data_IF_757898963650
#
_entry.id   IF_757898963650
#
_cell.length_a   1.000
_cell.length_b   1.000
_cell.length_c   1.000
_cell.angle_alpha   90.00
_cell.angle_beta   90.00
_cell.angle_gamma   90.00
#
_symmetry.space_group_name_H-M   'P 1'
#
loop_
_entity.id
_entity.type
_entity.pdbx_description
1 polymer ?
#
# COMPACT_ATOMS: atom_id res chain seq x y z
N UNK A 1 1.82 -3.05 17.85
CA UNK A 1 1.50 -2.93 18.80
C UNK A 1 1.25 -4.49 19.40
N UNK A 2 0.26 -5.27 19.02
CA UNK A 2 0.43 -6.92 19.36
C UNK A 2 1.52 -7.84 18.92
N UNK A 3 1.50 -7.95 17.80
CA UNK A 3 2.56 -8.47 16.93
C UNK A 3 4.44 -8.65 17.68
N UNK A 4 4.35 -7.33 18.06
CA UNK A 4 5.39 -7.42 18.80
C UNK A 4 5.36 -7.83 19.81
N UNK A 5 4.47 -7.76 20.81
CA UNK A 5 4.77 -7.99 22.40
C UNK A 5 4.47 -9.75 22.12
N UNK A 6 3.81 -10.34 20.77
CA UNK A 6 4.13 -11.49 21.20
C UNK A 6 5.27 -12.10 20.47
N UNK A 7 6.44 -11.89 20.01
CA UNK A 7 7.74 -11.65 19.43
C UNK A 7 8.63 -11.52 20.66
N UNK A 8 8.30 -11.19 21.96
CA UNK A 8 8.40 -10.71 23.10
C UNK A 8 8.98 -12.20 23.84
N UNK A 9 7.89 -12.77 23.36
CA UNK A 9 8.13 -13.68 23.86
C UNK A 9 8.77 -15.30 23.21
N UNK A 10 8.75 -15.05 22.05
CA UNK A 10 9.54 -15.87 20.91
C UNK A 10 10.73 -14.97 20.36
N UNK A 11 11.57 -14.67 21.14
CA UNK A 11 12.65 -13.94 20.31
C UNK A 11 13.62 -14.72 19.84
N UNK A 12 13.96 -16.24 20.07
CA UNK A 12 15.09 -16.49 19.18
C UNK A 12 14.14 -17.08 17.91
N UNK A 13 13.02 -17.80 18.02
CA UNK A 13 12.29 -18.20 16.62
C UNK A 13 12.44 -16.34 15.60
N UNK A 14 12.39 -15.60 16.57
CA UNK A 14 12.45 -14.35 15.57
C UNK A 14 14.24 -13.28 15.25
N UNK A 15 14.85 -14.41 15.53
CA UNK A 15 15.98 -14.06 15.53
C UNK A 15 16.54 -12.64 15.98
N UNK A 16 15.60 -12.26 17.36
CA UNK A 16 15.79 -11.08 17.48
C UNK A 16 16.26 -11.08 19.20
N UNK A 17 17.29 -10.02 19.37
CA UNK A 17 17.69 -10.16 21.41
C UNK A 17 16.46 -8.92 21.85
N UNK A 18 16.52 -9.37 22.98
CA UNK A 18 15.59 -8.55 23.73
C UNK A 18 16.21 -6.77 23.65
N UNK A 19 17.40 -6.63 23.43
CA UNK A 19 17.87 -5.14 23.42
C UNK A 19 17.32 -4.54 22.06
N UNK A 20 17.12 -5.71 20.94
CA UNK A 20 16.58 -5.14 19.42
C UNK A 20 14.96 -4.79 19.45
N UNK A 21 14.63 -5.61 20.20
CA UNK A 21 13.54 -6.12 20.61
C UNK A 21 13.17 -4.73 21.12
N UNK A 22 13.37 -4.70 22.34
CA UNK A 22 13.00 -3.21 23.18
C UNK A 22 13.20 -1.92 22.18
N UNK A 23 14.18 -1.69 21.45
CA UNK A 23 14.17 -0.68 20.71
C UNK A 23 13.27 -0.51 19.49
N UNK A 24 12.54 -1.55 19.04
CA UNK A 24 11.65 -2.16 17.80
C UNK A 24 10.60 -1.47 19.00
N UNK A 25 10.37 -1.84 19.89
CA UNK A 25 9.22 -1.50 20.98
C UNK A 25 8.85 -0.28 20.84
N UNK A 26 10.17 0.56 21.62
CA UNK A 26 10.11 1.94 21.64
C UNK A 26 9.67 3.01 19.98
N UNK A 27 11.03 2.77 19.56
CA UNK A 27 10.66 3.00 18.10
C UNK A 27 9.33 3.27 17.47
N UNK A 28 8.69 1.95 18.00
CA UNK A 28 6.99 1.59 17.11
C UNK A 28 5.89 2.70 17.31
N UNK A 29 6.23 3.02 19.04
CA UNK A 29 5.47 4.71 19.21
C UNK A 29 6.01 6.04 19.82
N UNK A 30 7.41 6.10 18.68
CA UNK A 30 7.74 7.43 18.29
C UNK A 30 6.81 7.52 17.18
N UNK A 31 6.15 8.08 16.97
CA UNK A 31 5.24 8.40 15.91
C UNK A 31 4.33 9.71 16.28
N UNK A 32 4.79 11.13 15.02
CA UNK A 32 3.62 12.29 15.16
C UNK A 32 2.16 11.43 13.65
N UNK A 33 1.22 12.00 14.00
CA UNK A 33 0.26 11.49 12.30
C UNK A 33 -0.95 12.78 12.73
N UNK A 34 -1.20 13.09 11.43
CA UNK A 34 -2.21 13.63 11.72
C UNK A 34 -2.92 13.93 10.26
N UNK A 35 -4.43 13.76 10.09
CA UNK A 35 -4.79 13.59 8.87
C UNK A 35 -5.19 14.28 7.82
N UNK A 36 -5.64 14.30 7.10
CA UNK A 36 -5.59 15.43 5.88
C UNK A 36 -6.77 16.53 5.71
N UNK A 37 -6.74 17.58 5.52
CA UNK A 37 -7.91 18.46 5.52
C UNK A 37 -7.79 19.54 3.88
N UNK A 38 -8.85 19.35 3.80
CA UNK A 38 -9.09 19.85 2.51
C UNK A 38 -8.95 21.13 2.51
N UNK A 39 -8.80 22.13 1.91
CA UNK A 39 -8.88 23.82 1.99
C UNK A 39 -7.70 24.18 3.07
N UNK A 40 -7.10 23.02 3.67
CA UNK A 40 -5.77 23.83 4.26
C UNK A 40 -4.65 23.81 3.46
N UNK A 41 -3.83 24.43 4.23
CA UNK A 41 -2.86 25.58 3.30
C UNK A 41 -2.05 23.35 3.45
N UNK A 42 -1.47 23.02 1.90
CA UNK A 42 -0.71 21.78 1.40
C UNK A 42 -1.55 20.74 2.21
N UNK A 43 -2.85 20.92 2.55
CA UNK A 43 -3.63 20.04 2.74
C UNK A 43 -3.74 18.93 3.71
N UNK A 44 -2.90 19.96 4.90
CA UNK A 44 -2.99 19.29 6.45
C UNK A 44 -2.88 20.60 7.46
N UNK A 45 -3.20 20.96 8.50
CA UNK A 45 -2.80 21.91 9.82
C UNK A 45 -1.87 20.98 9.88
N UNK A 46 -1.89 20.20 10.56
CA UNK A 46 -1.35 20.06 11.46
C UNK A 46 0.67 19.91 11.31
N UNK A 47 0.98 19.06 10.10
CA UNK A 47 1.88 18.20 9.06
C UNK A 47 1.73 18.99 7.78
N UNK A 48 2.61 20.19 7.92
CA UNK A 48 2.65 20.26 6.37
C UNK A 48 4.10 20.15 5.66
N UNK A 49 3.78 20.06 4.10
CA UNK A 49 5.29 19.54 3.34
C UNK A 49 4.95 20.54 2.29
N UNK A 50 5.58 21.40 2.26
CA UNK A 50 5.79 22.13 0.71
C UNK A 50 6.03 21.32 -0.34
N UNK A 51 6.06 21.66 -1.49
CA UNK A 51 6.52 20.64 -2.97
C UNK A 51 8.16 21.03 -3.00
N UNK A 52 8.62 21.89 -2.67
CA UNK A 52 10.48 21.75 -2.11
C UNK A 52 11.02 21.16 -0.97
N UNK A 53 10.10 20.43 -0.18
CA UNK A 53 10.64 19.42 0.43
C UNK A 53 10.22 19.99 1.91
N UNK A 54 10.13 21.27 2.22
CA UNK A 54 10.13 21.86 3.53
C UNK A 54 9.31 21.28 4.58
N UNK A 55 9.31 20.73 5.82
CA UNK A 55 8.42 20.33 6.87
C UNK A 55 7.94 21.06 7.16
N UNK A 56 6.56 21.24 8.14
CA UNK A 56 6.51 22.32 9.07
C UNK A 56 5.39 21.67 10.32
N UNK A 57 5.44 21.54 11.66
CA UNK A 57 4.62 21.07 12.27
C UNK A 57 3.87 22.53 13.33
N UNK A 58 2.50 22.16 13.19
CA UNK A 58 2.31 23.26 14.36
C UNK A 58 2.42 22.67 15.64
N UNK A 59 3.00 23.51 16.42
CA UNK A 59 3.07 23.20 17.93
C UNK A 59 1.74 23.27 18.41
N UNK A 60 1.56 22.26 19.67
CA UNK A 60 0.54 22.49 20.64
C UNK A 60 0.89 23.50 21.39
N UNK A 61 0.20 24.22 22.44
CA UNK A 61 0.36 25.22 23.20
C UNK A 61 1.33 25.00 24.30
N UNK A 62 1.85 23.81 24.93
CA UNK A 62 3.01 23.42 26.15
C UNK A 62 4.32 23.29 24.68
N UNK A 63 4.07 23.69 23.79
CA UNK A 63 5.79 23.49 23.17
C UNK A 63 5.56 24.53 22.14
N UNK A 64 4.89 25.20 22.21
CA UNK A 64 5.37 26.99 21.78
C UNK A 64 6.65 27.98 21.77
N UNK A 65 7.05 27.70 23.07
CA UNK A 65 8.93 27.52 23.12
C UNK A 65 9.85 27.22 22.24
N UNK A 66 9.45 25.90 21.46
CA UNK A 66 10.44 25.33 20.71
C UNK A 66 10.11 25.99 19.43
N UNK A 67 8.79 26.44 18.90
CA UNK A 67 8.70 27.53 17.72
C UNK A 67 10.19 28.08 16.83
N UNK A 68 10.62 27.77 15.75
CA UNK A 68 11.31 28.09 15.48
C UNK A 68 10.87 28.91 13.77
N UNK A 69 9.64 29.23 14.17
CA UNK A 69 8.98 29.94 12.21
C UNK A 69 7.37 30.60 12.96
N UNK A 70 6.97 31.47 11.90
CA UNK A 70 5.78 32.08 12.20
C UNK A 70 4.51 31.01 12.72
N UNK A 71 3.79 31.78 12.86
CA UNK A 71 2.40 30.65 13.32
C UNK A 71 3.04 29.72 14.56
N UNK A 72 3.70 29.65 15.66
CA UNK A 72 3.90 28.79 16.23
C UNK A 72 4.52 27.33 15.47
N UNK A 73 5.11 27.11 14.94
CA UNK A 73 5.45 26.24 14.04
C UNK A 73 6.76 25.90 14.25
N UNK A 74 7.21 24.72 13.99
CA UNK A 74 8.59 23.91 14.02
C UNK A 74 9.32 23.22 12.33
N UNK A 75 9.81 24.28 11.85
CA UNK A 75 10.42 23.76 10.19
C UNK A 75 11.49 22.43 10.86
N UNK A 76 11.26 21.19 10.30
CA UNK A 76 12.48 20.29 10.51
C UNK A 76 13.69 20.92 9.37
N UNK A 77 14.80 20.88 10.12
CA UNK A 77 16.18 20.91 9.16
C UNK A 77 16.24 20.00 7.99
N UNK A 78 15.31 19.02 8.22
CA UNK A 78 15.67 18.14 7.09
C UNK A 78 14.72 18.34 5.63
N UNK A 79 15.17 18.53 4.60
CA UNK A 79 13.85 18.14 3.76
C UNK A 79 13.19 16.72 3.18
N UNK A 80 12.38 17.07 2.95
CA UNK A 80 11.68 15.40 2.31
C UNK A 80 11.62 15.54 1.15
N UNK A 81 11.77 13.86 0.04
CA UNK A 81 11.12 13.57 -0.70
C UNK A 81 10.42 12.40 -1.07
N UNK A 82 9.26 12.42 -2.07
CA UNK A 82 8.95 10.97 -2.48
C UNK A 82 9.32 10.75 -3.78
N UNK A 83 9.71 9.60 -3.90
CA UNK A 83 10.32 8.99 -5.01
C UNK A 83 9.00 8.76 -5.67
N UNK A 84 8.04 7.81 -5.11
CA UNK A 84 6.87 7.30 -5.40
C UNK A 84 5.61 8.51 -5.69
N UNK A 85 4.95 8.48 -7.07
CA UNK A 85 3.75 8.80 -6.97
C UNK A 85 4.21 11.56 -6.62
N UNK A 86 5.94 11.05 -6.43
CA UNK A 86 5.86 12.81 -6.42
C UNK A 86 4.82 13.76 -7.34
N UNK A 87 4.97 13.58 -8.39
CA UNK A 87 3.83 14.59 -9.25
C UNK A 87 2.60 14.36 -8.78
N UNK A 88 2.01 13.34 -8.21
CA UNK A 88 0.29 13.11 -7.64
C UNK A 88 0.19 13.65 -6.40
N UNK A 89 1.28 13.96 -5.45
CA UNK A 89 1.46 14.42 -4.45
C UNK A 89 1.50 15.56 -4.22
N UNK A 90 2.48 16.27 -5.63
CA UNK A 90 2.62 17.33 -5.65
C UNK A 90 1.37 18.11 -5.70
N UNK A 91 0.87 17.74 -7.23
CA UNK A 91 -0.89 18.10 -7.64
C UNK A 91 -1.63 18.74 -6.38
N UNK A 92 -1.52 18.08 -5.65
CA UNK A 92 -2.59 17.73 -4.50
C UNK A 92 -2.09 18.82 -3.29
N UNK A 93 -0.81 18.98 -3.11
CA UNK A 93 -0.54 19.96 -1.79
C UNK A 93 -0.96 21.59 -2.98
N UNK A 94 -0.28 21.58 -3.85
CA UNK A 94 -0.35 22.79 -4.76
C UNK A 94 -1.96 23.35 -4.61
N UNK A 95 -2.95 22.31 -5.14
CA UNK A 95 -4.22 22.99 -4.55
C UNK A 95 -5.10 22.28 -3.06
N UNK A 96 -4.16 22.36 -2.18
CA UNK A 96 -4.51 22.31 -0.70
C UNK A 96 -5.84 21.05 -0.36
N UNK A 97 -5.87 20.21 -1.66
CA UNK A 97 -6.46 18.82 -0.82
C UNK A 97 -5.72 18.08 0.01
N UNK A 98 -6.88 17.50 1.01
CA UNK A 98 -6.37 16.78 1.72
C UNK A 98 -5.07 15.69 1.37
N UNK A 99 -4.35 15.49 2.84
CA UNK A 99 -3.12 14.46 2.57
C UNK A 99 -2.67 14.33 3.57
N UNK A 100 -2.89 13.04 4.52
CA UNK A 100 -2.30 12.75 5.75
C UNK A 100 -0.85 12.41 5.57
N UNK A 101 -0.04 12.73 6.97
CA UNK A 101 1.08 12.48 7.27
C UNK A 101 1.46 11.97 8.36
N UNK A 102 2.46 11.19 7.96
CA UNK A 102 2.85 10.17 9.15
C UNK A 102 4.53 10.06 9.70
N UNK A 103 5.39 10.93 10.34
CA UNK A 103 6.47 11.15 10.71
C UNK A 103 6.55 9.52 11.70
N UNK A 104 7.97 8.47 11.36
CA UNK A 104 8.43 7.61 12.23
C UNK A 104 9.56 7.43 12.22
N UNK A 105 10.28 6.24 12.79
CA UNK A 105 11.35 6.09 12.97
C UNK A 105 11.19 4.60 12.37
N UNK A 106 11.92 4.11 11.06
CA UNK A 106 12.53 2.62 11.44
C UNK A 106 13.56 2.33 11.73
N UNK A 107 13.63 1.38 12.34
CA UNK A 107 14.99 0.85 12.87
C UNK A 107 15.97 0.24 12.58
N UNK A 108 15.54 -0.85 11.12
CA UNK A 108 16.01 -1.60 10.52
C UNK A 108 17.07 -0.38 9.94
N UNK A 109 16.30 0.62 9.10
CA UNK A 109 17.40 1.42 8.11
C UNK A 109 17.34 2.67 9.01
N UNK A 110 17.48 2.86 10.47
CA UNK A 110 18.14 3.83 10.98
C UNK A 110 17.85 5.12 10.87
N UNK A 111 16.63 5.51 10.11
CA UNK A 111 16.47 6.82 9.54
C UNK A 111 14.37 6.96 10.05
N UNK A 112 14.46 8.14 10.12
CA UNK A 112 12.99 8.70 10.01
C UNK A 112 12.67 8.91 8.95
N UNK A 113 11.12 8.51 8.89
CA UNK A 113 10.00 8.42 7.56
C UNK A 113 9.22 9.61 7.95
N UNK A 114 8.50 10.17 6.65
CA UNK A 114 7.70 10.61 6.43
C UNK A 114 6.34 10.05 5.41
N UNK A 115 5.46 9.48 5.80
CA UNK A 115 4.58 8.85 4.76
C UNK A 115 3.43 9.96 4.64
N UNK A 116 3.31 9.67 3.61
CA UNK A 116 1.90 10.86 2.66
C UNK A 116 0.86 9.55 2.19
N UNK A 117 -0.21 9.77 3.05
CA UNK A 117 -1.35 8.96 2.76
C UNK A 117 -2.99 10.26 2.00
N UNK A 118 -3.59 9.67 0.72
CA UNK A 118 -4.90 10.23 0.34
C UNK A 118 -5.40 9.18 -0.03
N UNK A 119 -6.58 9.51 -0.31
CA UNK A 119 -7.56 9.19 -0.93
C UNK A 119 -7.65 9.16 -2.77
N UNK A 120 -7.36 8.16 -2.93
CA UNK A 120 -7.52 8.32 -4.64
C UNK A 120 -9.16 8.51 -5.28
N UNK A 121 -9.37 9.15 -5.90
CA UNK A 121 -11.23 9.10 -6.95
C UNK A 121 -11.32 7.99 -7.17
N UNK A 122 -12.63 7.87 -6.56
CA UNK A 122 -13.33 6.60 -7.29
C UNK A 122 -13.30 6.07 -9.01
N UNK A 123 -12.48 5.60 -9.74
CA UNK A 123 -12.44 5.67 -11.00
C UNK A 123 -13.52 5.31 -11.57
N UNK A 124 -13.90 6.49 -12.58
CA UNK A 124 -15.54 6.34 -13.21
C UNK A 124 -15.07 4.92 -13.91
N UNK A 125 -16.71 4.25 -13.43
CA UNK A 125 -16.75 2.66 -14.15
C UNK A 125 -16.50 2.92 -15.63
N UNK A 126 -17.09 2.20 -16.91
CA UNK A 126 -16.93 2.41 -18.05
C UNK A 126 -18.67 1.28 -17.89
N UNK A 127 -18.99 1.28 -19.19
CA UNK A 127 -20.14 0.80 -19.14
C UNK A 127 -19.55 -0.88 -19.56
N UNK A 128 -20.46 -2.17 -19.04
CA UNK A 128 -19.82 -3.11 -19.56
C UNK A 128 -19.49 -3.09 -21.20
N UNK A 129 -20.56 -3.17 -21.75
CA UNK A 129 -20.35 -3.30 -23.26
C UNK A 129 -19.03 -2.54 -23.75
N UNK A 130 -18.99 -1.22 -23.05
CA UNK A 130 -17.64 -0.49 -23.81
C UNK A 130 -16.50 -0.97 -22.99
N UNK A 131 -16.26 -1.69 -22.52
CA UNK A 131 -15.05 -2.41 -21.44
C UNK A 131 -14.75 -3.66 -22.29
N UNK A 132 -16.16 -4.79 -22.69
CA UNK A 132 -15.88 -5.81 -23.62
C UNK A 132 -15.73 -5.47 -25.40
N UNK A 133 -15.64 -4.42 -25.68
CA UNK A 133 -15.98 -3.98 -26.55
C UNK A 133 -14.38 -4.70 -27.80
N UNK A 134 -13.18 -4.58 -27.45
CA UNK A 134 -12.26 -5.24 -27.78
C UNK A 134 -11.90 -6.68 -27.72
N UNK A 135 -12.87 -7.59 -27.12
CA UNK A 135 -12.72 -8.46 -26.48
C UNK A 135 -12.80 -8.18 -24.80
N UNK A 136 -12.16 -9.59 -24.25
CA UNK A 136 -11.76 -9.90 -22.33
C UNK A 136 -10.38 -10.73 -22.66
N UNK A 137 -10.03 -10.52 -21.16
CA UNK A 137 -9.01 -11.79 -21.01
C UNK A 137 -10.04 -12.65 -19.67
N UNK A 138 -10.05 -13.81 -19.33
CA UNK A 138 -10.72 -13.99 -18.74
C UNK A 138 -9.79 -15.03 -18.08
N UNK A 139 -9.75 -14.89 -16.49
CA UNK A 139 -8.94 -15.00 -15.78
C UNK A 139 -9.57 -16.35 -14.11
N UNK A 140 -8.49 -17.37 -14.26
CA UNK A 140 -9.24 -18.17 -13.12
C UNK A 140 -7.82 -18.50 -12.19
N UNK A 141 -7.98 -18.46 -10.56
CA UNK A 141 -6.86 -18.35 -9.83
C UNK A 141 -7.14 -19.89 -9.55
N UNK A 142 -5.95 -20.22 -9.53
CA UNK A 142 -5.40 -21.76 -9.23
C UNK A 142 -4.83 -21.72 -7.91
N UNK A 143 -3.92 -22.62 -7.40
CA UNK A 143 -3.32 -22.86 -6.02
C UNK A 143 -1.61 -22.51 -6.06
N UNK A 144 -0.82 -22.27 -7.77
CA UNK A 144 0.00 -21.96 -7.93
C UNK A 144 -0.08 -21.18 -9.30
N UNK A 145 -0.69 -20.79 -9.86
CA UNK A 145 -0.52 -19.56 -10.75
C UNK A 145 -2.71 -18.82 -11.38
N UNK A 146 -2.08 -17.67 -12.04
CA UNK A 146 -3.48 -17.07 -12.83
C UNK A 146 -3.25 -17.99 -14.21
N UNK A 147 -4.63 -19.34 -14.14
CA UNK A 147 -4.52 -19.77 -15.16
C UNK A 147 -5.94 -18.27 -16.52
N UNK A 148 -5.25 -18.21 -17.73
CA UNK A 148 -5.65 -17.03 -17.99
C UNK A 148 -5.91 -17.22 -20.10
N UNK A 149 -7.05 -16.35 -20.77
CA UNK A 149 -7.18 -16.53 -21.90
C UNK A 149 -8.03 -15.76 -22.25
N UNK A 150 -7.56 -15.32 -23.45
CA UNK A 150 -8.02 -13.95 -23.96
C UNK A 150 -9.17 -14.52 -25.41
N UNK A 151 -10.19 -14.10 -24.78
CA UNK A 151 -11.77 -13.88 -25.58
C UNK A 151 -11.94 -13.10 -26.81
N UNK A 152 -12.49 -13.38 -27.70
CA UNK A 152 -12.60 -12.45 -28.67
C UNK A 152 -14.59 -11.58 -28.05
N UNK A 153 -15.12 -10.90 -28.68
CA UNK A 153 -16.25 -10.18 -28.17
C UNK A 153 -17.82 -10.93 -28.03
N UNK A 154 -17.44 -12.11 -28.84
CA UNK A 154 -18.22 -13.41 -28.61
C UNK A 154 -18.04 -14.35 -27.44
N UNK A 155 -17.05 -14.18 -26.64
CA UNK A 155 -16.81 -15.16 -25.96
C UNK A 155 -15.94 -16.21 -26.43
N UNK A 156 -15.76 -16.43 -27.27
CA UNK A 156 -14.90 -17.65 -28.12
C UNK A 156 -13.07 -17.54 -28.08
N UNK A 157 -12.25 -18.50 -27.53
CA UNK A 157 -11.32 -18.15 -27.26
C UNK A 157 -10.15 -18.27 -28.23
N UNK A 158 -9.23 -17.12 -28.08
CA UNK A 158 -8.07 -16.42 -29.24
C UNK A 158 -6.74 -17.09 -28.48
N UNK A 159 -6.13 -17.94 -29.88
CA UNK A 159 -5.06 -18.21 -29.76
C UNK A 159 -4.33 -19.18 -28.59
N UNK A 160 -3.65 -19.03 -27.60
CA UNK A 160 -3.14 -20.22 -26.80
C UNK A 160 -3.67 -19.45 -25.43
N UNK A 161 -3.95 -20.59 -24.17
CA UNK A 161 -4.29 -20.04 -23.02
C UNK A 161 -2.71 -19.31 -22.39
N UNK A 162 -2.56 -18.76 -21.36
CA UNK A 162 -1.25 -18.47 -20.66
C UNK A 162 -1.44 -18.82 -18.97
N UNK A 163 -0.72 -18.86 -18.74
CA UNK A 163 -0.40 -19.16 -17.09
C UNK A 163 0.75 -17.98 -16.62
N UNK A 164 -0.05 -18.11 -15.43
CA UNK A 164 1.11 -16.60 -14.50
C UNK A 164 1.55 -17.37 -13.22
N UNK A 165 2.41 -18.19 -13.67
CA UNK A 165 2.75 -18.84 -11.71
C UNK A 165 3.00 -18.05 -10.75
N UNK A 166 3.08 -18.42 -9.68
CA UNK A 166 3.40 -18.26 -8.37
C UNK A 166 3.84 -19.47 -7.18
N UNK A 167 5.08 -18.59 -6.19
CA UNK A 167 5.16 -19.91 -5.23
C UNK A 167 4.68 -19.37 -3.75
N UNK A 168 3.37 -19.62 -3.71
CA UNK A 168 2.91 -19.39 -2.23
C UNK A 168 3.26 -19.71 -0.97
N UNK A 169 4.94 -20.49 -1.62
CA UNK A 169 5.74 -20.99 0.15
C UNK A 169 6.46 -19.82 0.79
N UNK A 170 6.48 -19.64 2.14
CA UNK A 170 7.44 -18.85 2.82
C UNK A 170 6.67 -17.83 3.47
N UNK A 171 6.87 -16.79 3.69
CA UNK A 171 6.71 -15.51 4.23
C UNK A 171 5.42 -14.98 3.62
N UNK A 172 4.96 -14.57 4.35
CA UNK A 172 3.97 -13.73 4.09
C UNK A 172 4.39 -12.55 2.92
N UNK A 173 5.40 -11.67 3.08
CA UNK A 173 6.10 -10.78 2.29
C UNK A 173 6.39 -11.68 1.40
N UNK A 174 6.84 -12.44 0.97
CA UNK A 174 7.11 -13.17 -0.26
C UNK A 174 6.29 -14.07 -1.12
N UNK A 175 5.00 -13.90 -0.63
CA UNK A 175 3.74 -14.69 -1.13
C UNK A 175 3.15 -13.47 -2.12
N UNK A 176 3.30 -11.56 -0.76
CA UNK A 176 2.77 -10.52 -1.61
C UNK A 176 3.38 -10.64 -2.64
N UNK A 177 5.25 -10.78 -2.95
CA UNK A 177 6.18 -10.16 -3.96
C UNK A 177 5.47 -11.46 -4.83
N UNK A 178 4.88 -12.57 -5.07
CA UNK A 178 4.85 -13.44 -5.57
C UNK A 178 3.72 -13.30 -6.43
N UNK A 179 2.59 -13.18 -5.47
CA UNK A 179 1.32 -12.69 -6.59
C UNK A 179 1.75 -10.98 -7.34
N UNK A 180 1.87 -10.51 -6.50
CA UNK A 180 1.97 -9.27 -7.21
C UNK A 180 2.92 -9.37 -8.74
N UNK A 181 3.92 -10.34 -9.01
CA UNK A 181 4.42 -10.26 -9.72
C UNK A 181 3.82 -10.90 -11.05
N UNK A 182 3.31 -11.96 -10.47
CA UNK A 182 2.25 -12.53 -10.95
C UNK A 182 1.08 -12.11 -11.91
N UNK A 183 0.77 -10.74 -11.23
CA UNK A 183 -0.70 -9.72 -11.38
C UNK A 183 0.22 -8.76 -12.29
N UNK A 184 1.73 -8.32 -12.46
CA UNK A 184 1.95 -7.88 -13.00
C UNK A 184 2.34 -7.98 -14.51
N UNK A 185 2.33 -9.37 -14.52
CA UNK A 185 2.97 -9.88 -15.45
C UNK A 185 1.41 -10.09 -16.40
N UNK A 186 0.66 -10.43 -15.83
CA UNK A 186 -1.16 -10.37 -16.50
C UNK A 186 -1.75 -9.00 -16.98
N UNK A 187 -0.94 -7.75 -16.23
CA UNK A 187 -1.53 -6.96 -16.34
C UNK A 187 -0.77 -5.94 -17.79
N UNK A 188 0.14 -6.32 -18.07
CA UNK A 188 1.19 -6.09 -19.23
C UNK A 188 0.57 -6.78 -20.07
N UNK A 189 0.57 -8.24 -20.44
CA UNK A 189 -0.05 -8.87 -21.21
C UNK A 189 -1.39 -8.43 -21.81
N UNK A 190 -2.32 -8.43 -20.83
CA UNK A 190 -3.69 -7.35 -20.90
C UNK A 190 -3.14 -5.98 -22.14
N UNK A 191 -2.58 -5.25 -21.71
CA UNK A 191 -2.56 -3.84 -22.43
C UNK A 191 -1.65 -4.54 -23.41
N UNK A 192 -1.01 -5.72 -23.66
CA UNK A 192 -0.14 -6.12 -24.62
C UNK A 192 -1.44 -6.44 -26.20
N UNK A 193 -2.50 -6.99 -25.35
CA UNK A 193 -3.93 -7.53 -25.96
C UNK A 193 -4.51 -6.60 -26.70
N UNK A 194 -4.84 -5.48 -26.24
CA UNK A 194 -5.60 -4.17 -26.52
C UNK A 194 -6.58 -4.28 -25.85
N UNK A 195 -7.51 -5.59 -24.53
CA UNK A 195 -8.29 -5.49 -24.10
C UNK A 195 -8.50 -4.25 -22.80
N UNK A 196 -9.49 -4.12 -22.57
CA UNK A 196 -10.09 -2.99 -21.54
C UNK A 196 -10.39 -3.43 -20.25
N UNK A 197 -10.82 -5.18 -20.34
CA UNK A 197 -11.54 -5.85 -19.66
C UNK A 197 -10.52 -7.19 -19.03
N UNK A 198 -10.38 -7.19 -17.74
CA UNK A 198 -10.26 -8.79 -17.08
C UNK A 198 -11.13 -9.34 -17.01
N UNK A 199 -12.24 -10.16 -17.10
CA UNK A 199 -13.16 -10.91 -15.83
C UNK A 199 -12.21 -12.17 -15.24
N UNK A 200 -12.70 -11.84 -13.32
CA UNK A 200 -12.05 -12.82 -12.95
C UNK A 200 -13.48 -13.37 -12.53
N UNK A 201 -13.29 -14.97 -11.75
CA UNK A 201 -14.28 -15.04 -11.03
C UNK A 201 -14.73 -14.79 -9.86
N UNK A 202 -16.26 -14.47 -9.58
CA UNK A 202 -16.24 -13.68 -8.31
C UNK A 202 -16.74 -15.27 -7.65
N UNK A 203 -15.22 -15.38 -6.58
CA UNK A 203 -15.00 -16.32 -5.71
C UNK A 203 -15.40 -15.54 -4.41
N UNK A 204 -16.91 -16.75 -3.94
CA UNK A 204 -17.49 -16.30 -2.43
C UNK A 204 -16.36 -17.00 -1.52
N UNK A 205 -15.51 -16.79 -0.75
CA UNK A 205 -14.69 -17.14 0.27
C UNK A 205 -15.44 -17.22 1.48
N UNK A 206 -16.87 -16.65 1.76
CA UNK A 206 -17.38 -17.08 2.91
C UNK A 206 -18.21 -18.82 3.33
N UNK A 207 -18.17 -19.58 2.41
CA UNK A 207 -18.40 -20.76 3.02
C UNK A 207 -17.39 -21.93 3.30
N UNK A 208 -15.79 -21.10 2.65
CA UNK A 208 -14.40 -22.13 2.83
C UNK A 208 -14.03 -21.65 4.53
N UNK A 209 -14.50 -21.17 5.39
CA UNK A 209 -13.91 -21.23 6.55
C UNK A 209 -13.63 -22.06 7.41
N UNK A 210 -14.49 -23.11 6.93
CA UNK A 210 -14.41 -24.13 8.15
C UNK A 210 -13.81 -25.70 7.86
N UNK A 211 -12.40 -25.74 6.59
CA UNK A 211 -12.13 -27.17 6.57
C UNK A 211 -10.57 -26.46 7.44
N UNK A 212 -10.69 -26.28 8.92
CA UNK A 212 -9.24 -26.11 10.23
C UNK A 212 -10.22 -26.93 10.75
N UNK A 213 -11.65 -27.64 10.94
CA UNK A 213 -12.09 -28.67 11.74
C UNK A 213 -11.45 -29.81 12.51
N UNK A 214 -10.58 -30.23 11.45
CA UNK A 214 -10.30 -31.83 11.63
C UNK A 214 -9.36 -31.99 11.63
N UNK A 215 -8.17 -31.79 12.99
CA UNK A 215 -6.78 -31.81 12.83
C UNK A 215 -6.00 -33.02 12.39
N UNK A 216 -5.24 -33.06 11.93
CA UNK A 216 -4.29 -33.58 11.60
C UNK A 216 -3.71 -34.78 12.26
N UNK A 217 -4.56 -36.16 12.09
CA UNK A 217 -3.93 -37.17 12.37
C UNK A 217 -3.19 -37.80 11.82
N UNK A 218 -2.07 -37.81 11.56
CA UNK A 218 -1.21 -38.72 11.18
C UNK A 218 0.67 -38.13 11.71
#
# INVERSE_FOLDING_TARGET
GRRLLATRHHLDAARLTEAGWRERWEAGRWFLQADGESGKRHGNETIRVAPDGEVSIKLPAPLAGYANAKHGRYVLAARVSFPHRATEWADRVEVNRAVAYRIHRDTVRGRWYLTAAWTFPVTRTIPLAAALAEGVIGVDTNADHLAAWRLDTHGNPIGSPRRFFYDLSGTADHRDAQVRHALTRLLNWARSCGVKAIAVEDLDFTAEKTREKHGRRK
#
